data_IF_473059410460
#
_entry.id   IF_473059410460
#
_cell.length_a   1.000
_cell.length_b   1.000
_cell.length_c   1.000
_cell.angle_alpha   90.00
_cell.angle_beta   90.00
_cell.angle_gamma   90.00
#
_symmetry.space_group_name_H-M   'P 1'
#
loop_
_entity.id
_entity.type
_entity.pdbx_description
1 polymer ?
#
# COMPACT_ATOMS: atom_id res chain seq x y z
N UNK A 1 -5.03 -1.96 55.84
CA UNK A 1 -4.88 -1.28 55.14
C UNK A 1 -6.19 -0.66 54.50
N UNK A 2 -6.38 0.79 54.09
CA UNK A 2 -7.45 1.29 53.96
C UNK A 2 -7.91 1.13 52.50
N UNK A 3 -9.05 0.80 52.02
CA UNK A 3 -9.81 -0.39 50.85
C UNK A 3 -9.06 0.86 49.26
N UNK A 4 -8.95 2.19 49.75
CA UNK A 4 -8.44 3.48 49.05
C UNK A 4 -7.27 3.11 48.73
N UNK A 5 -5.83 2.91 49.59
CA UNK A 5 -5.17 2.98 49.28
C UNK A 5 -4.51 1.69 48.22
N UNK A 6 -5.40 0.31 48.98
CA UNK A 6 -5.27 -0.67 48.12
C UNK A 6 -5.64 -1.00 46.64
N UNK A 7 -6.75 -0.12 46.40
CA UNK A 7 -6.92 0.02 44.93
C UNK A 7 -6.12 1.19 44.21
N UNK A 8 -5.77 2.32 45.16
CA UNK A 8 -4.80 3.28 44.30
C UNK A 8 -3.43 2.39 44.11
N UNK A 9 -2.75 1.55 44.81
CA UNK A 9 -1.66 0.56 44.66
C UNK A 9 -1.67 -0.22 43.29
N UNK A 10 -3.23 -0.83 43.57
CA UNK A 10 -3.30 -2.08 42.76
C UNK A 10 -3.29 -1.16 40.85
N UNK A 11 -4.34 0.05 41.31
CA UNK A 11 -3.70 0.80 39.75
C UNK A 11 -3.30 1.17 39.37
N UNK A 12 -1.80 1.55 40.47
CA UNK A 12 -0.58 1.99 40.14
C UNK A 12 0.15 0.95 39.55
N UNK A 13 0.30 -0.30 39.88
CA UNK A 13 1.06 -1.51 39.31
C UNK A 13 0.29 -1.78 38.32
N UNK A 14 -1.00 -1.56 37.70
CA UNK A 14 -1.52 -2.16 36.40
C UNK A 14 -0.89 -1.40 35.68
N UNK A 15 -1.14 0.33 35.57
CA UNK A 15 -0.77 1.28 34.72
C UNK A 15 0.66 1.10 34.54
N UNK A 16 1.86 0.71 35.41
CA UNK A 16 3.31 0.57 35.08
C UNK A 16 3.37 -0.39 34.24
N UNK A 17 2.70 -1.75 34.70
CA UNK A 17 3.21 -3.04 33.54
C UNK A 17 2.52 -2.38 32.47
N UNK A 18 1.14 -2.29 32.12
CA UNK A 18 0.66 -1.67 30.81
C UNK A 18 1.59 -0.65 29.95
N UNK A 19 2.21 0.22 30.71
CA UNK A 19 3.11 1.42 30.28
C UNK A 19 4.35 0.86 30.14
N UNK A 20 4.71 -0.09 30.79
CA UNK A 20 6.33 -1.39 30.26
C UNK A 20 5.70 -1.88 28.56
N UNK A 21 4.51 -3.12 28.48
CA UNK A 21 4.00 -3.43 27.67
C UNK A 21 4.14 -2.83 26.26
N UNK A 22 3.22 -1.36 26.45
CA UNK A 22 3.00 -0.97 25.23
C UNK A 22 4.51 0.14 24.80
N UNK A 23 4.97 0.29 25.86
CA UNK A 23 6.07 1.52 25.32
C UNK A 23 7.46 1.09 25.09
N UNK A 24 7.66 -0.13 26.04
CA UNK A 24 9.10 -0.51 26.16
C UNK A 24 9.31 -1.72 25.50
N UNK A 25 8.34 -2.94 25.76
CA UNK A 25 8.69 -4.08 25.35
C UNK A 25 7.53 -5.27 26.10
N UNK A 26 6.87 -6.12 25.24
CA UNK A 26 6.28 -6.87 25.79
C UNK A 26 6.52 -8.48 26.54
N UNK A 27 8.04 -8.99 26.43
CA UNK A 27 8.53 -9.93 27.26
C UNK A 27 9.30 -8.75 28.57
N UNK A 28 9.54 -7.49 28.50
CA UNK A 28 9.65 -6.74 29.69
C UNK A 28 8.71 -6.67 30.82
N UNK A 29 7.55 -6.68 30.03
CA UNK A 29 6.68 -6.16 30.64
C UNK A 29 5.95 -7.34 31.79
N UNK A 30 5.95 -8.72 30.95
CA UNK A 30 5.92 -10.49 31.26
C UNK A 30 6.68 -10.13 32.80
N UNK A 31 7.61 -9.88 32.48
CA UNK A 31 9.27 -9.89 33.30
C UNK A 31 8.59 -9.39 34.52
N UNK A 32 8.39 -7.88 34.37
CA UNK A 32 7.69 -7.08 35.54
C UNK A 32 6.77 -7.11 36.67
N UNK A 33 5.82 -7.72 35.33
CA UNK A 33 4.55 -8.10 36.22
C UNK A 33 4.91 -9.65 37.14
N UNK A 34 5.61 -10.65 36.60
CA UNK A 34 5.88 -11.62 37.83
C UNK A 34 6.97 -11.42 38.72
N UNK A 35 7.79 -10.05 38.61
CA UNK A 35 9.21 -9.89 39.65
C UNK A 35 8.61 -9.04 40.39
N UNK A 36 7.59 -8.30 40.17
CA UNK A 36 7.48 -7.26 41.58
C UNK A 36 6.62 -8.11 42.64
N UNK A 37 5.15 -8.68 42.29
CA UNK A 37 4.95 -9.38 43.38
C UNK A 37 5.59 -10.41 43.93
N UNK A 38 6.68 -11.02 43.27
CA UNK A 38 7.38 -12.13 43.85
C UNK A 38 8.68 -11.26 44.89
N UNK A 39 9.15 -10.43 44.47
CA UNK A 39 10.15 -9.69 45.05
C UNK A 39 9.41 -8.72 46.55
N UNK A 40 8.05 -8.38 46.34
CA UNK A 40 6.95 -7.83 47.84
C UNK A 40 7.09 -9.10 48.42
N UNK A 41 6.95 -10.22 48.03
CA UNK A 41 6.62 -11.36 49.16
C UNK A 41 7.86 -11.65 49.28
N UNK A 42 8.91 -11.61 48.99
CA UNK A 42 10.83 -12.12 49.51
C UNK A 42 10.91 -10.94 50.24
N UNK A 43 10.29 -9.48 50.25
CA UNK A 43 11.05 -8.42 51.28
C UNK A 43 10.19 -8.32 52.19
N UNK A 44 8.98 -8.24 52.22
CA UNK A 44 7.75 -7.91 52.99
C UNK A 44 6.45 -8.48 52.97
N UNK A 45 6.63 -9.77 53.32
CA UNK A 45 5.86 -11.20 53.08
C UNK A 45 4.56 -11.12 54.24
N UNK A 46 4.66 -10.06 55.11
CA UNK A 46 3.51 -10.02 55.76
C UNK A 46 2.52 -8.47 55.26
N UNK A 47 3.06 -8.23 55.10
CA UNK A 47 2.39 -6.41 54.24
C UNK A 47 2.03 -7.42 52.26
N UNK A 48 2.73 -8.08 52.15
CA UNK A 48 2.23 -8.68 50.68
C UNK A 48 1.03 -9.32 50.86
N UNK A 49 1.30 -10.64 51.72
CA UNK A 49 0.23 -11.02 51.87
C UNK A 49 -1.20 -10.13 52.51
N UNK A 50 -0.64 -9.34 53.31
CA UNK A 50 -2.38 -8.60 53.62
C UNK A 50 -2.56 -8.16 52.31
N UNK A 51 -1.68 -7.35 51.32
CA UNK A 51 -2.31 -6.39 50.15
C UNK A 51 -2.62 -7.64 49.49
N UNK A 52 -2.26 -8.85 49.16
CA UNK A 52 -2.73 -9.97 48.15
C UNK A 52 -4.13 -10.32 48.46
N UNK A 53 -4.21 -10.60 50.09
CA UNK A 53 -5.57 -11.32 50.67
C UNK A 53 -6.32 -10.39 51.05
N UNK A 54 -6.44 -8.85 50.66
CA UNK A 54 -7.03 -7.91 51.21
C UNK A 54 -8.84 -8.06 50.30
N UNK A 55 -9.51 -7.96 50.98
CA UNK A 55 -11.01 -8.20 49.96
C UNK A 55 -12.01 -7.31 50.03
N UNK A 56 -11.89 -6.59 47.99
CA UNK A 56 -12.52 -5.50 48.09
C UNK A 56 -13.74 -5.95 47.86
N UNK A 57 -14.69 -6.71 47.52
CA UNK A 57 -15.88 -7.02 47.41
C UNK A 57 -16.57 -8.58 47.91
N UNK A 58 -17.12 -8.95 48.51
CA UNK A 58 -18.41 -10.10 48.52
C UNK A 58 -19.20 -10.00 48.16
N UNK A 59 -19.29 -11.14 47.38
CA UNK A 59 -20.65 -11.40 46.13
C UNK A 59 -21.26 -13.09 47.23
N UNK A 60 -22.91 -12.75 47.08
CA UNK A 60 -23.70 -14.04 47.64
C UNK A 60 -23.19 -14.07 48.83
N UNK A 61 -23.83 -12.93 49.84
CA UNK A 61 -23.52 -13.10 51.55
C UNK A 61 -22.48 -13.57 51.48
N UNK A 62 -21.24 -13.03 50.91
CA UNK A 62 -20.16 -13.59 51.56
C UNK A 62 -19.21 -14.93 50.86
N UNK A 63 -19.97 -16.17 49.91
CA UNK A 63 -19.59 -16.88 49.65
C UNK A 63 -19.03 -17.44 48.80
N UNK A 64 -18.28 -15.65 47.83
CA UNK A 64 -17.71 -15.10 46.94
C UNK A 64 -16.71 -14.45 47.38
N UNK A 65 -15.41 -14.18 47.80
CA UNK A 65 -14.95 -13.36 48.31
C UNK A 65 -13.86 -12.74 47.85
N UNK A 66 -14.18 -11.60 46.75
CA UNK A 66 -12.95 -11.30 45.46
C UNK A 66 -12.24 -10.45 46.42
N UNK A 67 -10.88 -11.10 46.24
CA UNK A 67 -9.52 -10.22 47.05
C UNK A 67 -8.70 -9.67 45.61
N UNK A 68 -7.67 -8.96 46.42
CA UNK A 68 -6.92 -8.07 45.07
C UNK A 68 -6.03 -9.15 44.40
N UNK A 69 -5.79 -10.77 44.87
CA UNK A 69 -5.09 -11.63 43.99
C UNK A 69 -5.73 -11.80 43.02
N UNK A 70 -7.31 -12.06 43.29
CA UNK A 70 -8.04 -12.18 42.02
C UNK A 70 -7.96 -11.65 40.96
N UNK A 71 -8.52 -10.09 41.08
CA UNK A 71 -8.11 -8.98 39.96
C UNK A 71 -6.89 -8.95 39.38
N UNK A 72 -6.02 -9.56 40.38
CA UNK A 72 -4.36 -9.25 39.63
C UNK A 72 -4.65 -10.79 38.88
N UNK A 73 -4.28 -11.72 38.92
CA UNK A 73 -4.53 -12.87 38.26
C UNK A 73 -5.70 -12.89 36.73
N UNK A 74 -7.20 -12.23 37.30
CA UNK A 74 -7.48 -11.65 35.88
C UNK A 74 -6.98 -10.82 34.69
N UNK A 75 -5.92 -9.94 35.15
CA UNK A 75 -5.43 -8.36 34.96
C UNK A 75 -4.46 -9.15 33.98
N UNK A 76 -3.74 -10.15 34.86
CA UNK A 76 -2.36 -11.15 34.61
C UNK A 76 -2.86 -11.73 32.95
N UNK A 77 -4.13 -12.71 33.21
CA UNK A 77 -4.18 -13.23 32.09
C UNK A 77 -4.51 -12.70 31.35
N UNK A 78 -6.00 -10.98 31.13
CA UNK A 78 -5.58 -10.54 29.99
C UNK A 78 -4.50 -9.96 29.08
N UNK A 79 -3.22 -9.44 30.35
CA UNK A 79 -2.28 -8.93 29.17
C UNK A 79 -1.18 -10.44 28.79
N UNK A 80 -1.30 -11.21 29.52
CA UNK A 80 -0.80 -12.15 28.34
C UNK A 80 -1.16 -12.65 27.19
N UNK A 81 -2.65 -12.91 27.20
CA UNK A 81 -3.52 -13.17 25.91
C UNK A 81 -3.20 -12.01 25.08
N UNK A 82 -2.90 -10.82 25.33
CA UNK A 82 -2.61 -9.68 24.60
C UNK A 82 -1.34 -9.88 23.91
N UNK A 83 -0.52 -10.35 24.43
CA UNK A 83 1.24 -10.42 24.45
C UNK A 83 1.28 -11.69 23.62
N UNK A 84 0.55 -12.70 24.16
CA UNK A 84 0.51 -14.07 23.00
C UNK A 84 -0.86 -13.88 21.80
N UNK A 85 -1.41 -12.46 21.60
CA UNK A 85 -1.94 -13.01 20.75
C UNK A 85 -1.59 -11.81 19.96
N UNK A 86 -0.64 -10.91 20.07
CA UNK A 86 -0.22 -9.92 19.59
C UNK A 86 1.01 -10.64 18.62
N UNK A 87 2.10 -11.27 19.33
CA UNK A 87 3.09 -12.29 18.75
C UNK A 87 3.19 -12.99 17.69
N UNK A 88 2.14 -14.11 18.61
CA UNK A 88 1.04 -14.90 16.90
C UNK A 88 0.66 -14.18 16.20
N UNK A 89 0.28 -12.72 15.96
CA UNK A 89 0.25 -12.10 14.81
C UNK A 89 0.80 -12.02 14.36
N UNK A 90 2.18 -11.08 14.86
CA UNK A 90 3.38 -11.33 14.45
C UNK A 90 3.67 -12.31 13.60
N UNK A 91 4.12 -13.03 13.99
CA UNK A 91 4.66 -14.18 13.69
C UNK A 91 3.35 -14.93 12.03
N UNK A 92 2.28 -15.18 12.58
CA UNK A 92 1.23 -15.37 11.39
C UNK A 92 1.98 -14.68 9.98
N UNK A 93 1.57 -12.94 10.38
CA UNK A 93 2.20 -12.04 9.58
C UNK A 93 3.32 -12.50 8.67
N UNK A 94 4.59 -12.30 9.45
CA UNK A 94 5.65 -12.93 9.28
C UNK A 94 5.70 -14.51 8.73
N UNK A 95 4.83 -15.10 8.89
CA UNK A 95 4.87 -16.62 8.51
C UNK A 95 3.85 -16.56 6.78
N UNK A 96 3.42 -16.01 6.74
CA UNK A 96 2.36 -15.38 4.99
C UNK A 96 3.39 -14.81 4.52
N UNK A 97 4.48 -14.27 4.51
CA UNK A 97 5.15 -13.27 4.14
C UNK A 97 6.20 -13.97 3.55
N UNK A 98 6.81 -15.39 4.91
CA UNK A 98 7.56 -16.73 4.61
C UNK A 98 7.39 -17.61 3.58
N UNK A 99 6.09 -17.67 3.79
CA UNK A 99 5.14 -18.86 3.25
C UNK A 99 4.86 -18.69 1.60
N UNK A 100 4.59 -17.53 1.18
CA UNK A 100 4.69 -17.09 0.25
C UNK A 100 6.23 -16.72 -0.35
N UNK A 101 7.10 -16.87 0.39
CA UNK A 101 8.68 -17.21 -0.20
C UNK A 101 8.73 -18.56 -0.30
N UNK A 102 8.60 -19.40 -0.16
CA UNK A 102 9.09 -21.04 0.11
C UNK A 102 10.01 -21.31 -0.78
N UNK A 103 11.43 -20.59 -0.14
CA UNK A 103 12.75 -21.69 -0.45
C UNK A 103 12.53 -22.68 0.92
N UNK A 104 12.67 -23.85 0.27
CA UNK A 104 13.44 -25.02 0.95
C UNK A 104 14.60 -25.15 -0.16
N UNK A 105 15.38 -26.19 0.59
CA UNK A 105 16.62 -27.22 -0.05
C UNK A 105 15.45 -28.11 -0.08
N UNK A 106 14.48 -27.90 -1.05
CA UNK A 106 13.70 -28.79 -1.96
C UNK A 106 14.49 -29.17 -3.25
N UNK A 107 14.83 -29.79 -4.24
CA UNK A 107 15.56 -29.55 -5.72
C UNK A 107 14.07 -29.21 -6.29
N UNK A 108 13.47 -28.23 -6.29
CA UNK A 108 12.59 -27.39 -7.27
C UNK A 108 12.83 -27.22 -8.84
N UNK A 109 12.22 -27.84 -9.49
CA UNK A 109 11.85 -28.13 -11.22
C UNK A 109 12.31 -26.97 -11.53
N UNK A 110 13.12 -26.42 -12.58
CA UNK A 110 13.77 -25.62 -12.76
C UNK A 110 12.19 -24.40 -13.31
N UNK A 111 12.64 -23.73 -12.71
CA UNK A 111 11.38 -22.39 -11.94
C UNK A 111 10.70 -21.65 -13.65
N UNK A 112 9.54 -21.95 -13.26
CA UNK A 112 8.41 -20.40 -14.60
C UNK A 112 8.08 -19.57 -13.90
N UNK A 113 8.47 -19.64 -12.69
CA UNK A 113 7.43 -18.47 -11.65
C UNK A 113 7.80 -17.03 -11.23
N UNK A 114 8.94 -16.80 -11.45
CA UNK A 114 9.40 -15.32 -11.55
C UNK A 114 10.19 -14.94 -12.53
N UNK A 115 9.95 -14.06 -13.51
CA UNK A 115 11.13 -13.71 -14.58
C UNK A 115 10.90 -12.21 -14.68
N UNK A 116 11.73 -11.42 -14.22
CA UNK A 116 12.73 -9.91 -14.44
C UNK A 116 13.21 -9.70 -15.47
N UNK A 117 12.84 -9.08 -16.51
CA UNK A 117 13.15 -8.66 -17.75
C UNK A 117 13.34 -7.25 -17.99
N UNK A 118 14.55 -6.56 -18.27
CA UNK A 118 14.95 -5.16 -18.89
C UNK A 118 15.18 -5.11 -19.66
N UNK A 119 14.54 -4.34 -21.04
CA UNK A 119 14.48 -4.40 -22.47
C UNK A 119 15.02 -2.46 -22.34
N UNK A 120 16.01 -2.15 -23.57
CA UNK A 120 16.25 -1.08 -24.37
C UNK A 120 15.56 -1.11 -25.14
N UNK A 121 15.12 0.11 -25.53
CA UNK A 121 14.40 0.76 -26.96
C UNK A 121 15.31 0.57 -27.67
N UNK A 122 16.37 1.64 -27.36
CA UNK A 122 17.48 1.55 -28.67
C UNK A 122 18.87 1.13 -27.66
N UNK A 123 19.52 0.02 -28.46
CA UNK A 123 20.55 -0.37 -28.22
C UNK A 123 22.11 0.76 -28.21
N UNK A 124 22.10 1.88 -29.23
CA UNK A 124 22.23 3.03 -29.25
C UNK A 124 22.21 3.81 -28.94
N UNK A 125 22.08 5.54 -28.22
CA UNK A 125 21.52 6.26 -27.49
C UNK A 125 22.77 7.45 -28.25
N UNK A 126 22.61 8.59 -28.76
CA UNK A 126 22.98 9.91 -28.61
C UNK A 126 23.09 10.45 -27.09
N UNK A 127 24.58 11.03 -26.98
CA UNK A 127 24.88 11.86 -25.92
C UNK A 127 23.64 12.81 -25.41
N UNK A 128 23.04 12.81 -24.58
CA UNK A 128 22.16 14.13 -24.04
C UNK A 128 20.22 13.42 -24.60
N UNK A 129 20.22 12.07 -25.08
CA UNK A 129 19.04 11.55 -25.34
C UNK A 129 18.29 10.82 -23.72
N UNK A 130 17.59 10.47 -23.70
CA UNK A 130 16.78 9.84 -22.58
C UNK A 130 16.63 8.35 -22.63
N UNK A 131 17.55 7.36 -21.67
CA UNK A 131 17.74 6.01 -22.28
C UNK A 131 15.87 5.69 -21.46
N UNK A 132 15.31 4.86 -22.37
CA UNK A 132 13.91 4.53 -21.79
C UNK A 132 14.32 3.15 -21.90
N UNK A 133 13.90 2.38 -20.97
CA UNK A 133 13.69 1.57 -20.86
C UNK A 133 12.30 0.69 -20.27
N UNK A 134 12.01 -0.76 -20.82
CA UNK A 134 10.99 -1.61 -20.23
C UNK A 134 11.30 -2.56 -19.33
N UNK A 135 10.60 -2.54 -18.63
CA UNK A 135 10.58 -3.42 -17.63
C UNK A 135 9.63 -4.26 -17.66
N UNK A 136 9.79 -5.61 -17.27
CA UNK A 136 8.61 -6.76 -17.65
C UNK A 136 9.24 -7.45 -15.86
N UNK A 137 7.80 -7.48 -15.11
CA UNK A 137 8.13 -8.66 -13.98
C UNK A 137 7.13 -8.93 -14.01
N UNK A 138 6.99 -10.61 -14.58
CA UNK A 138 6.45 -11.59 -14.51
C UNK A 138 6.47 -12.13 -12.78
N UNK A 139 5.06 -12.20 -11.88
CA UNK A 139 5.16 -12.99 -11.20
C UNK A 139 3.96 -13.77 -10.96
N UNK A 140 3.72 -15.17 -10.79
CA UNK A 140 2.45 -15.60 -10.05
C UNK A 140 2.56 -15.77 -8.97
N UNK A 141 2.96 -15.19 -7.83
CA UNK A 141 3.70 -14.66 -6.16
C UNK A 141 3.14 -13.02 -6.07
N UNK A 142 3.50 -12.31 -6.65
CA UNK A 142 3.41 -10.62 -6.27
C UNK A 142 2.88 -10.57 -7.13
N UNK A 143 2.06 -9.33 -6.63
CA UNK A 143 1.54 -8.80 -7.34
C UNK A 143 2.49 -7.22 -7.62
N UNK A 144 3.25 -6.67 -6.66
CA UNK A 144 4.15 -5.72 -6.79
C UNK A 144 5.50 -5.93 -6.36
N UNK A 145 6.58 -4.99 -6.51
CA UNK A 145 7.84 -5.48 -6.39
C UNK A 145 8.75 -4.13 -5.95
N UNK A 146 9.28 -4.02 -5.05
CA UNK A 146 10.01 -2.95 -5.00
C UNK A 146 11.50 -3.06 -5.87
N UNK A 147 11.54 -1.87 -6.78
CA UNK A 147 12.52 -2.24 -7.76
C UNK A 147 13.92 -1.16 -7.83
N UNK A 148 14.53 -1.29 -8.01
CA UNK A 148 15.87 -0.51 -8.10
C UNK A 148 16.99 -0.94 -9.10
N UNK A 149 16.70 0.70 -10.29
CA UNK A 149 17.75 0.25 -11.56
C UNK A 149 18.92 0.90 -10.95
N UNK A 150 20.16 0.36 -11.38
CA UNK A 150 21.14 0.83 -11.13
C UNK A 150 21.92 1.10 -12.85
N UNK A 151 22.54 2.46 -13.13
CA UNK A 151 23.59 2.16 -14.37
C UNK A 151 24.26 2.83 -14.15
N UNK A 152 25.37 2.15 -15.14
CA UNK A 152 26.94 2.45 -14.93
C UNK A 152 27.54 2.67 -16.29
N UNK A 153 28.58 3.37 -16.69
CA UNK A 153 29.14 3.89 -18.06
C UNK A 153 30.31 3.61 -17.93
N UNK A 154 31.44 3.29 -18.38
CA UNK A 154 32.29 2.35 -18.20
C UNK A 154 32.87 2.01 -16.68
N UNK A 155 32.19 1.22 -16.20
CA UNK A 155 32.23 1.03 -14.84
C UNK A 155 32.32 1.81 -13.70
N UNK A 156 31.95 3.12 -14.01
CA UNK A 156 31.32 4.03 -13.18
C UNK A 156 30.15 4.47 -13.20
N UNK A 157 29.47 4.55 -11.58
CA UNK A 157 28.09 4.62 -11.48
C UNK A 157 27.37 5.86 -12.27
N UNK A 158 26.53 6.38 -12.73
CA UNK A 158 25.84 7.46 -13.40
C UNK A 158 25.02 8.18 -12.79
N UNK A 159 24.10 7.09 -12.19
CA UNK A 159 22.48 7.27 -11.77
C UNK A 159 22.06 6.52 -11.36
N UNK A 160 21.47 6.61 -10.28
CA UNK A 160 20.31 5.33 -9.77
C UNK A 160 18.97 5.82 -9.36
N UNK A 161 17.89 5.50 -10.10
CA UNK A 161 16.59 5.36 -9.59
C UNK A 161 16.09 4.63 -8.50
N UNK A 162 16.03 5.68 -7.64
CA UNK A 162 15.89 5.08 -6.21
C UNK A 162 14.56 3.80 -6.28
N UNK A 163 14.34 3.20 -5.19
CA UNK A 163 13.62 2.49 -4.57
C UNK A 163 11.81 2.64 -5.44
N UNK A 164 11.50 2.31 -6.63
CA UNK A 164 9.81 2.39 -7.01
C UNK A 164 9.29 1.21 -6.89
N UNK A 165 8.48 1.02 -6.62
CA UNK A 165 7.05 -0.19 -6.68
C UNK A 165 6.58 -0.01 -7.90
N UNK A 166 6.59 -1.24 -8.25
CA UNK A 166 6.34 -1.93 -9.83
C UNK A 166 5.28 -3.10 -9.76
N UNK A 167 4.33 -3.00 -10.45
CA UNK A 167 3.16 -3.99 -10.80
C UNK A 167 3.65 -5.37 -11.24
N UNK A 168 3.77 -6.38 -10.94
CA UNK A 168 3.97 -7.48 -11.75
C UNK A 168 2.40 -7.92 -13.19
N UNK A 169 3.34 -8.29 -13.94
CA UNK A 169 2.28 -8.84 -14.95
C UNK A 169 1.74 -7.80 -16.05
N UNK A 170 2.94 -6.27 -15.79
CA UNK A 170 2.04 -5.04 -16.38
C UNK A 170 3.80 -5.32 -17.03
N UNK A 171 3.56 -4.07 -18.46
CA UNK A 171 4.93 -3.73 -18.57
C UNK A 171 5.46 -2.00 -18.23
N UNK A 172 5.90 -1.89 -17.82
CA UNK A 172 6.39 -0.79 -17.36
C UNK A 172 7.53 -0.10 -17.75
N UNK A 173 7.13 1.15 -18.85
CA UNK A 173 8.00 2.47 -19.37
C UNK A 173 8.87 3.21 -18.24
N UNK A 174 9.81 3.21 -17.89
CA UNK A 174 10.69 4.14 -17.21
C UNK A 174 11.95 4.86 -17.65
N UNK A 175 11.76 6.02 -17.64
CA UNK A 175 12.84 6.95 -18.27
C UNK A 175 14.40 7.35 -17.27
N UNK A 176 15.14 6.47 -17.92
CA UNK A 176 16.47 6.27 -16.80
C UNK A 176 16.85 7.01 -16.70
N UNK A 177 17.72 7.26 -17.80
CA UNK A 177 19.20 9.10 -17.53
C UNK A 177 18.81 9.19 -19.12
N UNK A 178 19.58 10.83 -18.87
CA UNK A 178 20.05 11.41 -19.61
C UNK A 178 21.50 11.48 -20.04
N UNK A 179 22.19 10.76 -20.28
CA UNK A 179 23.97 10.32 -20.31
C UNK A 179 24.60 11.63 -20.80
N UNK A 180 25.41 12.43 -19.92
CA UNK A 180 26.16 12.98 -20.52
C UNK A 180 27.47 12.91 -21.38
N UNK A 181 27.99 11.60 -21.29
CA UNK A 181 29.59 11.34 -21.85
C UNK A 181 29.00 9.90 -22.74
N UNK A 182 29.78 9.68 -23.67
CA UNK A 182 29.72 8.55 -25.00
C UNK A 182 30.56 7.31 -24.10
N UNK A 183 30.22 6.04 -23.95
CA UNK A 183 30.56 5.48 -23.34
C UNK A 183 30.15 3.72 -23.50
N UNK A 184 30.35 2.57 -22.90
CA UNK A 184 29.32 1.34 -22.98
C UNK A 184 28.63 1.48 -21.48
N UNK A 185 27.32 1.52 -21.89
CA UNK A 185 26.03 1.37 -20.79
C UNK A 185 26.30 0.21 -20.31
N UNK A 186 25.78 0.06 -19.04
CA UNK A 186 25.44 -1.17 -18.37
C UNK A 186 24.46 -1.01 -17.62
N UNK A 187 23.06 -1.63 -17.36
CA UNK A 187 22.14 -0.85 -16.89
C UNK A 187 21.87 -2.42 -15.89
N UNK A 188 21.69 -2.21 -14.74
CA UNK A 188 21.24 -3.76 -13.39
C UNK A 188 20.24 -3.69 -12.56
N UNK A 189 18.93 -4.35 -13.14
CA UNK A 189 17.92 -4.56 -12.62
C UNK A 189 18.26 -5.19 -10.83
N UNK A 190 17.52 -4.49 -9.98
CA UNK A 190 17.58 -5.16 -8.47
C UNK A 190 15.88 -5.17 -8.16
N UNK A 191 15.87 -6.07 -7.65
CA UNK A 191 14.31 -6.14 -7.14
C UNK A 191 14.59 -7.01 -5.79
N UNK A 192 13.82 -6.09 -4.77
CA UNK A 192 13.96 -6.67 -3.64
C UNK A 192 12.36 -6.85 -2.90
N UNK A 193 12.06 -7.69 -3.18
CA UNK A 193 10.27 -8.54 -2.64
C UNK A 193 10.91 -7.91 -1.37
N UNK A 194 9.77 -7.09 -0.52
CA UNK A 194 9.75 -7.13 0.81
C UNK A 194 10.31 -8.02 2.16
N UNK A 195 11.20 -7.87 2.86
CA UNK A 195 12.19 -8.83 3.46
C UNK A 195 13.42 -9.47 2.87
N UNK A 196 13.29 -9.19 1.48
CA UNK A 196 15.20 -9.76 0.97
C UNK A 196 15.90 -9.04 0.71
N UNK A 197 17.56 -9.36 1.06
CA UNK A 197 18.42 -8.80 0.25
C UNK A 197 18.41 -8.85 -1.28
N UNK A 198 18.65 -7.93 -1.82
CA UNK A 198 18.65 -8.41 -2.99
C UNK A 198 20.34 -8.23 -4.01
N UNK A 199 20.38 -9.32 -4.71
CA UNK A 199 21.28 -9.38 -6.02
C UNK A 199 20.77 -8.93 -7.09
N UNK A 200 21.55 -8.36 -8.45
CA UNK A 200 21.15 -8.22 -9.32
C UNK A 200 20.62 -8.73 -10.31
N UNK A 201 19.21 -8.98 -10.55
CA UNK A 201 18.17 -9.86 -11.31
C UNK A 201 18.07 -10.04 -12.87
N UNK A 202 18.79 -8.53 -13.27
CA UNK A 202 18.84 -8.69 -14.55
C UNK A 202 19.55 -7.62 -15.24
N UNK A 203 20.67 -7.74 -16.23
CA UNK A 203 21.54 -7.40 -16.43
C UNK A 203 21.64 -7.09 -18.21
N UNK A 204 21.35 -6.11 -18.64
CA UNK A 204 21.95 -5.38 -20.21
C UNK A 204 22.67 -4.42 -20.33
N UNK A 205 23.41 -4.06 -21.60
CA UNK A 205 23.96 -3.26 -22.17
C UNK A 205 23.46 -2.47 -23.31
N UNK A 206 24.34 -1.37 -22.88
CA UNK A 206 23.68 -0.78 -24.44
C UNK A 206 25.53 0.46 -24.57
N UNK A 207 24.87 0.83 -25.69
CA UNK A 207 26.07 2.25 -26.05
C UNK A 207 25.42 3.46 -26.45
N UNK A 208 26.57 3.92 -25.87
CA UNK A 208 26.07 5.85 -26.02
C UNK A 208 27.33 6.21 -26.89
N UNK A 209 26.36 7.06 -27.69
CA UNK A 209 27.89 7.52 -29.25
C UNK A 209 27.87 9.28 -28.69
N UNK A 210 29.04 9.43 -29.00
CA UNK A 210 28.79 10.54 -29.07
C UNK A 210 28.60 11.66 -30.37
N UNK A 211 27.42 12.54 -29.50
CA UNK A 211 27.21 13.33 -31.07
C UNK A 211 28.21 13.83 -31.97
N UNK A 212 28.33 13.27 -33.27
CA UNK A 212 28.88 13.35 -34.39
C UNK A 212 28.57 14.59 -34.81
N UNK A 213 29.15 16.03 -34.29
CA UNK A 213 28.33 17.35 -34.39
C UNK A 213 28.74 17.14 -36.33
N UNK A 214 27.14 17.29 -36.31
CA UNK A 214 26.77 17.69 -37.79
C UNK A 214 27.05 19.08 -37.65
N UNK A 215 28.39 19.98 -38.29
CA UNK A 215 28.20 21.23 -38.43
C UNK A 215 27.40 21.37 -38.94
N UNK A 216 26.13 21.91 -38.50
CA UNK A 216 25.51 22.97 -38.82
C UNK A 216 26.34 23.88 -38.59
N UNK A 217 26.60 24.80 -39.76
CA UNK A 217 26.64 26.50 -39.90
C UNK A 217 25.64 26.94 -39.80
N UNK A 218 24.99 27.25 -38.22
CA UNK A 218 23.90 28.04 -38.01
C UNK A 218 24.31 29.56 -38.12
N UNK A 219 24.38 30.50 -38.23
CA UNK A 219 24.37 31.72 -38.17
C UNK A 219 23.69 32.36 -36.84
N UNK A 220 23.95 33.46 -36.12
CA UNK A 220 23.12 34.39 -35.12
C UNK A 220 21.48 34.27 -35.02
N UNK A 221 20.90 34.61 -34.16
CA UNK A 221 19.48 35.06 -34.08
C UNK A 221 19.23 35.06 -32.50
N UNK A 222 19.06 36.28 -32.33
CA UNK A 222 19.02 36.67 -30.32
C UNK A 222 17.76 36.72 -30.19
N UNK A 223 17.74 36.40 -28.48
CA UNK A 223 16.75 37.63 -27.81
C UNK A 223 15.88 36.64 -27.34
N UNK A 224 15.73 35.80 -25.93
CA UNK A 224 14.80 36.86 -24.58
C UNK A 224 15.05 35.96 -23.42
N UNK A 225 15.46 36.93 -22.94
CA UNK A 225 14.96 36.82 -21.08
C UNK A 225 14.12 37.36 -20.39
N UNK A 226 13.63 36.93 -18.96
CA UNK A 226 12.46 37.16 -18.06
C UNK A 226 11.21 36.41 -17.73
N UNK A 227 11.27 35.81 -16.92
CA UNK A 227 11.52 35.72 -15.37
C UNK A 227 10.29 35.01 -14.74
N UNK A 228 10.92 34.78 -13.24
CA UNK A 228 10.77 34.09 -12.28
C UNK A 228 9.41 33.73 -11.56
N UNK A 229 9.16 32.93 -10.73
CA UNK A 229 8.33 31.59 -10.56
C UNK A 229 7.30 31.45 -9.88
N UNK A 230 6.21 30.43 -9.67
CA UNK A 230 5.15 30.05 -9.18
C UNK A 230 4.16 29.26 -9.63
N UNK A 231 4.29 28.02 -9.08
CA UNK A 231 3.34 26.66 -9.99
C UNK A 231 3.01 25.47 -9.14
N UNK A 232 1.62 25.77 -8.51
CA UNK A 232 1.68 24.07 -7.79
C UNK A 232 1.48 23.24 -8.80
N UNK A 233 1.97 22.23 -8.63
CA UNK A 233 2.16 20.65 -9.44
C UNK A 233 0.44 20.56 -9.97
N UNK A 234 1.04 20.60 -11.44
CA UNK A 234 -0.45 20.58 -12.64
C UNK A 234 -0.16 19.70 -13.09
N UNK A 235 1.16 18.99 -13.00
CA UNK A 235 1.65 18.29 -14.56
C UNK A 235 0.97 16.61 -14.40
N UNK A 236 0.73 15.93 -13.49
CA UNK A 236 -0.57 15.00 -13.07
C UNK A 236 -1.72 15.00 -13.22
N UNK A 237 -1.79 16.01 -13.71
CA UNK A 237 -3.59 16.56 -14.08
C UNK A 237 -3.60 16.66 -15.92
N UNK A 238 -2.85 17.15 -16.36
CA UNK A 238 -2.51 16.90 -17.34
C UNK A 238 -2.05 15.49 -18.46
N UNK A 239 -1.39 14.64 -17.53
CA UNK A 239 -0.93 13.03 -17.73
C UNK A 239 -2.26 12.09 -17.15
N UNK A 240 -3.27 12.51 -16.01
CA UNK A 240 -4.16 11.82 -15.89
C UNK A 240 -5.33 11.86 -17.43
N UNK A 241 -5.33 13.46 -18.10
CA UNK A 241 -6.42 14.02 -18.76
C UNK A 241 -5.97 13.31 -20.35
N UNK A 242 -4.32 12.86 -20.48
CA UNK A 242 -3.62 12.21 -22.03
C UNK A 242 -4.55 10.37 -21.63
N UNK A 243 -4.20 9.96 -20.35
CA UNK A 243 -4.22 8.53 -20.17
C UNK A 243 -6.26 8.28 -20.85
N UNK A 244 -7.25 9.10 -19.98
CA UNK A 244 -8.13 9.13 -20.28
C UNK A 244 -8.99 9.59 -21.51
N UNK A 245 -8.04 10.15 -22.72
CA UNK A 245 -8.34 11.00 -24.23
C UNK A 245 -8.04 9.80 -24.59
N UNK A 246 -6.79 8.89 -24.50
CA UNK A 246 -5.99 7.77 -24.90
C UNK A 246 -7.01 6.37 -24.91
N UNK A 247 -7.84 6.35 -23.89
CA UNK A 247 -8.94 5.07 -23.70
C UNK A 247 -10.01 5.14 -24.27
N UNK A 248 -10.39 6.45 -24.60
CA UNK A 248 -11.44 6.85 -25.30
C UNK A 248 -11.17 6.86 -26.50
N UNK A 249 -10.28 7.33 -27.21
CA UNK A 249 -9.48 6.86 -28.49
C UNK A 249 -9.61 5.52 -29.04
N UNK A 250 -9.16 4.45 -28.09
CA UNK A 250 -8.68 3.50 -28.28
C UNK A 250 -10.76 2.77 -28.39
N UNK A 251 -11.27 2.80 -27.42
CA UNK A 251 -12.58 2.39 -27.41
C UNK A 251 -13.21 2.61 -28.69
N UNK A 252 -13.10 4.03 -29.48
CA UNK A 252 -13.96 5.04 -30.51
C UNK A 252 -13.35 3.81 -32.28
N UNK A 253 -12.11 3.31 -31.49
CA UNK A 253 -11.24 2.62 -33.09
C UNK A 253 -11.95 1.01 -32.79
N UNK A 254 -12.53 0.34 -31.02
CA UNK A 254 -13.15 -0.72 -31.71
C UNK A 254 -14.37 -0.78 -32.75
N UNK A 255 -14.40 -1.93 -33.86
CA UNK A 255 -14.86 -1.66 -35.39
C UNK A 255 -16.46 -1.82 -34.49
N UNK A 256 -17.24 -0.72 -35.38
CA UNK A 256 -18.89 -0.81 -35.16
C UNK A 256 -19.29 -1.67 -35.08
N UNK A 257 -18.82 -2.64 -36.27
CA UNK A 257 -19.31 -4.06 -36.65
C UNK A 257 -19.39 -4.87 -36.07
N UNK A 258 -18.58 -5.08 -34.45
CA UNK A 258 -19.29 -6.21 -33.86
C UNK A 258 -20.70 -6.09 -32.84
N UNK A 259 -21.18 -5.18 -33.57
CA UNK A 259 -23.24 -5.08 -32.97
C UNK A 259 -23.59 -6.17 -33.37
N UNK A 260 -23.11 -7.52 -33.03
CA UNK A 260 -24.10 -8.70 -33.04
C UNK A 260 -24.78 -8.85 -31.40
N UNK A 261 -26.01 -8.19 -31.21
CA UNK A 261 -26.38 -8.53 -29.82
C UNK A 261 -26.59 -9.53 -29.44
N UNK A 262 -25.73 -10.03 -28.30
CA UNK A 262 -24.99 -11.75 -28.21
C UNK A 262 -24.75 -11.76 -27.08
N UNK A 263 -24.06 -11.32 -26.17
CA UNK A 263 -23.81 -12.04 -24.74
C UNK A 263 -23.81 -11.23 -23.99
N UNK A 264 -24.95 -10.65 -23.10
CA UNK A 264 -25.26 -9.80 -21.78
C UNK A 264 -24.31 -10.13 -20.97
N UNK A 265 -23.44 -10.94 -20.93
CA UNK A 265 -22.52 -11.23 -19.53
C UNK A 265 -21.54 -10.42 -20.04
N UNK A 266 -21.11 -10.22 -21.19
CA UNK A 266 -19.79 -9.56 -21.77
C UNK A 266 -20.05 -7.95 -21.99
N UNK A 267 -21.63 -7.63 -21.88
CA UNK A 267 -22.51 -5.30 -21.88
C UNK A 267 -22.24 -5.88 -20.50
N UNK A 268 -22.70 -6.71 -19.50
CA UNK A 268 -21.86 -6.20 -18.25
C UNK A 268 -20.97 -6.23 -17.45
N UNK A 269 -19.96 -7.07 -18.20
CA UNK A 269 -18.20 -6.99 -17.70
C UNK A 269 -17.75 -5.70 -17.99
N UNK A 270 -18.15 -5.28 -19.51
CA UNK A 270 -17.73 -4.30 -19.75
C UNK A 270 -18.16 -2.67 -19.16
N UNK A 271 -19.66 -3.27 -18.51
CA UNK A 271 -19.94 -1.72 -17.82
C UNK A 271 -18.89 -2.10 -16.27
N UNK A 272 -19.16 -3.11 -16.10
CA UNK A 272 -18.56 -2.80 -14.60
C UNK A 272 -16.83 -2.04 -14.69
N UNK A 273 -16.59 -2.61 -15.52
CA UNK A 273 -14.91 -2.00 -16.06
C UNK A 273 -15.09 -0.23 -16.14
N UNK A 274 -16.05 0.07 -16.69
CA UNK A 274 -16.37 1.44 -17.01
C UNK A 274 -16.49 2.16 -15.75
N UNK A 275 -17.27 1.75 -15.03
CA UNK A 275 -17.82 2.41 -13.91
C UNK A 275 -16.50 2.20 -12.85
N UNK A 276 -15.61 1.21 -12.56
CA UNK A 276 -14.75 0.85 -11.85
C UNK A 276 -13.88 2.15 -12.47
N UNK A 277 -13.71 2.23 -13.30
CA UNK A 277 -12.72 3.31 -13.88
C UNK A 277 -12.87 4.93 -13.81
N UNK A 278 -14.29 5.17 -14.08
CA UNK A 278 -14.68 6.46 -13.74
C UNK A 278 -15.01 6.77 -12.27
N UNK A 279 -15.18 6.16 -11.68
CA UNK A 279 -15.07 6.08 -10.03
C UNK A 279 -13.72 6.32 -9.45
N UNK A 280 -12.36 5.82 -10.05
CA UNK A 280 -11.00 5.71 -9.88
C UNK A 280 -10.90 7.38 -10.14
N UNK A 281 -11.44 7.84 -11.38
CA UNK A 281 -11.45 8.99 -11.83
C UNK A 281 -11.63 10.21 -11.02
N UNK A 282 -13.17 10.12 -10.43
CA UNK A 282 -13.74 10.82 -9.70
C UNK A 282 -12.65 11.22 -8.33
N UNK A 283 -12.34 9.76 -7.58
CA UNK A 283 -11.45 9.85 -6.07
C UNK A 283 -10.41 10.20 -6.68
N UNK A 284 -9.79 10.54 -7.82
CA UNK A 284 -8.20 10.63 -7.88
C UNK A 284 -8.23 12.45 -8.04
N UNK A 285 -9.40 13.07 -8.55
CA UNK A 285 -9.92 14.25 -8.20
C UNK A 285 -10.14 15.24 -6.68
N UNK A 286 -9.86 14.13 -5.74
CA UNK A 286 -10.11 14.55 -4.50
C UNK A 286 -8.89 14.23 -3.38
N UNK A 287 -8.18 13.08 -4.24
CA UNK A 287 -7.20 12.39 -3.35
C UNK A 287 -5.85 11.63 -3.94
N UNK A 288 -4.69 11.57 -3.74
CA UNK A 288 -3.52 10.96 -4.27
C UNK A 288 -3.87 9.49 -3.69
N UNK A 289 -4.42 9.44 -3.20
CA UNK A 289 -4.25 7.69 -2.71
C UNK A 289 -5.50 7.39 -3.50
N UNK A 290 -6.70 7.64 -4.54
CA UNK A 290 -7.95 7.03 -4.21
C UNK A 290 -8.21 5.84 -4.64
N UNK A 291 -7.09 5.07 -5.23
CA UNK A 291 -7.28 3.51 -5.26
C UNK A 291 -7.50 2.67 -3.79
N UNK A 292 -6.35 2.51 -3.65
CA UNK A 292 -6.37 1.99 -2.00
C UNK A 292 -7.69 3.00 -1.36
N UNK A 293 -7.27 3.94 -0.95
CA UNK A 293 -9.07 4.29 -0.55
C UNK A 293 -10.58 3.38 -1.26
N UNK A 294 -10.83 3.13 -2.37
CA UNK A 294 -12.20 3.06 -3.15
C UNK A 294 -11.91 1.39 -2.76
N UNK A 295 -10.49 0.55 -2.63
CA UNK A 295 -10.68 -1.13 -2.67
C UNK A 295 -10.90 -1.17 -0.94
N UNK A 296 -10.62 0.15 -0.46
CA UNK A 296 -11.13 -0.17 1.36
C UNK A 296 -12.48 -0.20 1.33
N UNK A 297 -13.14 0.96 0.86
CA UNK A 297 -14.57 0.97 0.69
C UNK A 297 -15.79 -0.05 0.34
N UNK A 298 -15.04 -0.42 -0.95
CA UNK A 298 -15.69 -1.64 -1.22
C UNK A 298 -15.55 -2.80 -0.88
N UNK A 299 -14.10 -3.23 -0.20
CA UNK A 299 -13.69 -4.25 0.68
C UNK A 299 -14.69 -4.32 2.55
N UNK A 300 -14.40 -3.05 2.91
CA UNK A 300 -14.71 -2.88 4.65
C UNK A 300 -15.82 -2.82 4.77
N UNK A 301 -17.14 -2.26 3.64
CA UNK A 301 -17.90 -1.47 3.91
C UNK A 301 -19.41 -1.98 3.20
N UNK A 302 -18.59 -2.61 1.65
CA UNK A 302 -19.80 -3.43 1.41
C UNK A 302 -19.77 -4.96 0.82
N UNK A 303 -18.43 -5.49 1.24
CA UNK A 303 -17.93 -7.04 1.04
C UNK A 303 -17.82 -7.14 -0.21
N UNK A 304 -17.68 -6.20 -1.62
CA UNK A 304 -17.75 -6.26 -2.70
C UNK A 304 -16.39 -6.25 -3.35
N UNK A 305 -15.85 -6.55 -4.10
CA UNK A 305 -14.78 -6.48 -4.94
C UNK A 305 -14.36 -5.67 -6.04
N UNK A 306 -13.41 -5.31 -6.60
CA UNK A 306 -13.55 -4.39 -8.28
C UNK A 306 -14.64 -5.06 -9.18
N UNK A 307 -14.50 -6.57 -9.10
CA UNK A 307 -14.79 -7.15 -10.41
C UNK A 307 -16.44 -7.62 -9.80
N UNK A 308 -17.28 -7.75 -8.97
CA UNK A 308 -18.14 -7.55 -8.58
C UNK A 308 -19.30 -5.86 -7.90
N UNK A 309 -18.94 -5.37 -8.31
CA UNK A 309 -19.05 -4.61 -7.98
C UNK A 309 -20.54 -3.79 -9.26
N UNK A 310 -21.88 -3.42 -8.62
CA UNK A 310 -22.93 -3.40 -9.27
C UNK A 310 -23.40 -2.09 -9.27
N UNK A 311 -24.04 -1.49 -10.13
CA UNK A 311 -24.68 -0.05 -10.24
C UNK A 311 -25.52 0.35 -9.27
N UNK A 312 -26.09 -1.08 -8.31
CA UNK A 312 -26.97 -0.85 -7.25
C UNK A 312 -26.06 -0.65 -6.15
N UNK A 313 -24.82 -0.46 -5.44
CA UNK A 313 -23.64 -0.27 -4.69
C UNK A 313 -23.08 0.62 -5.25
N UNK A 314 -23.45 1.85 -6.40
CA UNK A 314 -22.88 3.13 -6.15
C UNK A 314 -23.59 4.20 -5.30
N UNK A 315 -24.45 3.90 -4.65
CA UNK A 315 -25.48 4.99 -3.86
C UNK A 315 -24.72 4.57 -2.52
N UNK A 316 -24.54 3.55 -1.56
CA UNK A 316 -23.89 2.39 -0.96
C UNK A 316 -22.55 3.01 -0.84
N UNK A 317 -22.21 3.03 -2.08
CA UNK A 317 -20.25 3.52 -2.24
C UNK A 317 -20.51 5.17 -1.86
N UNK A 318 -21.40 5.88 -2.21
CA UNK A 318 -21.17 7.26 -2.51
C UNK A 318 -21.56 7.88 -0.56
N UNK A 319 -22.26 7.18 0.12
CA UNK A 319 -22.72 7.19 1.19
C UNK A 319 -21.59 7.00 2.08
N UNK A 320 -21.12 5.76 2.16
CA UNK A 320 -20.02 5.28 2.77
C UNK A 320 -18.56 6.17 2.62
N UNK A 321 -17.99 6.53 1.36
CA UNK A 321 -16.90 6.81 0.93
C UNK A 321 -17.29 8.50 1.79
N UNK A 322 -18.53 9.29 1.12
CA UNK A 322 -18.31 10.45 1.79
C UNK A 322 -18.60 10.49 3.15
N UNK A 323 -19.09 10.02 3.84
CA UNK A 323 -18.21 9.58 5.32
C UNK A 323 -16.88 9.46 5.81
N UNK A 324 -16.34 8.47 5.31
CA UNK A 324 -15.06 8.05 5.29
C UNK A 324 -13.97 9.46 5.15
N UNK A 325 -13.98 9.85 3.94
CA UNK A 325 -13.84 10.81 3.33
C UNK A 325 -13.85 12.14 3.82
N UNK A 326 -14.83 12.50 4.69
CA UNK A 326 -15.42 13.52 5.54
C UNK A 326 -13.62 13.62 6.74
N UNK A 327 -13.16 12.70 7.13
CA UNK A 327 -12.21 12.63 8.10
C UNK A 327 -10.90 12.72 7.73
N UNK A 328 -10.69 12.60 6.48
CA UNK A 328 -9.90 12.70 5.68
C UNK A 328 -9.32 14.03 4.75
N UNK A 329 -10.20 14.51 4.19
CA UNK A 329 -10.32 15.59 3.33
C UNK A 329 -11.34 16.90 3.76
N UNK A 330 -12.49 16.72 5.10
CA UNK A 330 -12.70 17.95 5.25
C UNK A 330 -14.14 17.19 4.79
N UNK A 331 -14.98 17.86 5.40
CA UNK A 331 -16.78 17.87 5.28
C UNK A 331 -17.21 18.35 3.73
N UNK A 332 -16.79 19.26 3.28
CA UNK A 332 -17.11 19.73 2.15
C UNK A 332 -16.99 19.26 1.09
N UNK A 333 -15.20 18.66 1.09
CA UNK A 333 -14.83 17.95 -0.30
C UNK A 333 -15.54 16.95 -0.11
N UNK A 334 -15.61 16.11 1.28
CA UNK A 334 -16.35 15.19 0.81
C UNK A 334 -17.76 14.75 0.42
N UNK A 335 -18.17 16.46 0.59
CA UNK A 335 -19.98 15.94 0.58
C UNK A 335 -20.10 16.50 -1.35
N UNK A 336 -18.95 16.86 -1.80
CA UNK A 336 -18.30 17.18 -3.46
C UNK A 336 -17.90 15.71 -3.99
N UNK A 337 -17.21 14.82 -3.38
CA UNK A 337 -17.12 13.41 -3.35
C UNK A 337 -18.26 12.60 -3.47
N UNK A 338 -19.27 12.79 -2.75
CA UNK A 338 -20.15 12.12 -2.52
C UNK A 338 -21.38 12.49 -3.62
N UNK A 339 -21.15 13.50 -3.75
CA UNK A 339 -22.31 14.53 -4.98
C UNK A 339 -21.58 13.55 -6.13
N UNK A 340 -20.20 13.89 -6.51
CA UNK A 340 -19.85 13.61 -8.29
C UNK A 340 -20.02 12.11 -8.04
N UNK A 341 -20.02 10.41 -7.12
CA UNK A 341 -20.21 10.04 -7.59
C UNK A 341 -21.58 9.68 -7.47
N UNK A 342 -22.91 9.52 -7.34
CA UNK A 342 -24.06 10.29 -7.22
C UNK A 342 -24.45 10.40 -8.77
N UNK A 343 -23.89 11.96 -9.41
CA UNK A 343 -24.07 12.33 -10.47
C UNK A 343 -23.81 10.88 -12.08
N UNK A 344 -22.40 10.29 -11.52
CA UNK A 344 -21.72 8.95 -12.03
C UNK A 344 -23.24 7.99 -12.26
N UNK A 345 -23.47 7.65 -10.75
CA UNK A 345 -24.80 6.97 -11.03
C UNK A 345 -26.24 7.08 -11.65
N UNK A 346 -26.18 8.23 -11.91
CA UNK A 346 -27.40 8.81 -12.43
C UNK A 346 -27.34 8.56 -14.32
N UNK A 347 -25.87 8.61 -14.00
CA UNK A 347 -25.50 8.48 -15.68
C UNK A 347 -25.48 7.37 -16.35
N UNK A 348 -25.25 6.50 -15.34
CA UNK A 348 -25.53 5.23 -15.62
C UNK A 348 -27.06 4.52 -15.52
N UNK A 349 -27.21 4.78 -15.05
CA UNK A 349 -28.96 4.71 -15.02
C UNK A 349 -29.65 5.32 -16.24
N UNK A 350 -29.55 6.28 -16.53
CA UNK A 350 -29.91 7.22 -17.46
C UNK A 350 -29.42 6.39 -19.45
N UNK A 351 -28.33 5.91 -19.31
CA UNK A 351 -27.53 4.94 -20.15
C UNK A 351 -28.51 4.10 -20.06
N UNK A 352 -28.59 3.23 -19.39
CA UNK A 352 -29.15 1.82 -19.13
C UNK A 352 -30.73 1.92 -19.82
N UNK A 353 -31.27 3.15 -19.16
CA UNK A 353 -32.48 3.42 -19.79
C UNK A 353 -32.54 3.37 -21.47
N UNK A 354 -31.35 4.16 -22.23
CA UNK A 354 -31.52 4.72 -23.52
C UNK A 354 -31.29 3.07 -24.64
N UNK A 355 -30.55 2.25 -23.84
CA UNK A 355 -30.14 1.37 -24.27
C UNK A 355 -31.14 -0.02 -24.03
N UNK A 356 -32.31 -0.45 -23.54
CA UNK A 356 -33.63 -1.10 -23.56
C UNK A 356 -32.98 -1.96 -22.53
N UNK A 357 -32.17 -1.94 -22.06
CA UNK A 357 -31.63 -3.10 -20.69
C UNK A 357 -32.82 -2.66 -19.45
N UNK A 358 -33.41 -3.30 -19.28
CA UNK A 358 -34.19 -2.60 -17.65
C UNK A 358 -34.65 -4.79 -16.89
#
# INVERSE_FOLDING_TARGET
MDLLLSLFLLILYLLFIGFIIIYVSSFAGILFMLLVPLIGVMIAPEEMAGFLSYELFAIMDGAISMRNIHILLAFWAAFLSIVIYTEFLGWYMAHISASGSGSSDIEFPEDENFEARIEVDNDSLEVGEPLICRIIIKSGLFKAVLVRIEAKIDDVPVDTIGDEWIRCDIEHEIAVIRPEVAGRGELCLFTSPPGFSSGPVAKTSFTIRKNEEKEIETEEQSDFALSIPGGTNLDGLEEMKKIVEEWHEWKNELPSTASTPGDPALDQLCQMIDIYQDLLAIIAKYMNEGENFLESQLKDHLDITPDSLALTDLEKLAECAGRSASLLIGRDRAMDLKNDILDLCSHYIERNKTWGVV
#
